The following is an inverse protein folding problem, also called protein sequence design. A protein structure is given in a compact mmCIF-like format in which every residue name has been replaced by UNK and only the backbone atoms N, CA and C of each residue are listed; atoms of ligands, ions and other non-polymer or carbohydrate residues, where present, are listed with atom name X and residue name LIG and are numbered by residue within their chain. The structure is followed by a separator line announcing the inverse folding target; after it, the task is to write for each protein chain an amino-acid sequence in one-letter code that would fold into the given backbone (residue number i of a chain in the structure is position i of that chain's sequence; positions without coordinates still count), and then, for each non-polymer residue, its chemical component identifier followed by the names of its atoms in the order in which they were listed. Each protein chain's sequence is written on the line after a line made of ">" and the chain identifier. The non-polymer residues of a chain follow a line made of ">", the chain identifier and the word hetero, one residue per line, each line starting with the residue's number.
data_IF_013086088812
#
_entry.id   IF_013086088812
#
_cell.length_a   1.000
_cell.length_b   1.000
_cell.length_c   1.000
_cell.angle_alpha   90.00
_cell.angle_beta   90.00
_cell.angle_gamma   90.00
#
_symmetry.space_group_name_H-M   'P 1'
#
loop_
_entity.id
_entity.type
_entity.pdbx_description
1 polymer ?
#
# COMPACT_ATOMS: atom_id res chain seq x y z
N UNK A 1 0.04 -15.16 6.24
CA UNK A 1 0.88 -14.26 6.13
C UNK A 1 1.92 -14.08 7.50
N UNK A 2 2.98 -13.38 6.90
CA UNK A 2 4.30 -13.01 7.75
C UNK A 2 4.18 -11.73 7.93
N UNK A 3 4.06 -11.29 9.02
CA UNK A 3 4.01 -10.14 9.41
C UNK A 3 5.41 -9.35 9.60
N UNK A 4 6.32 -9.87 9.50
CA UNK A 4 7.49 -9.22 9.34
C UNK A 4 8.20 -8.93 7.84
N UNK A 5 8.31 -7.52 8.26
CA UNK A 5 8.69 -6.55 7.04
C UNK A 5 9.90 -5.54 7.55
N UNK A 6 10.61 -5.06 6.90
CA UNK A 6 11.21 -4.11 6.93
C UNK A 6 11.42 -3.19 6.20
N UNK A 7 11.03 -1.63 6.78
CA UNK A 7 10.54 -0.53 5.67
C UNK A 7 11.67 0.77 5.94
N UNK A 8 12.21 0.73 4.58
CA UNK A 8 13.19 2.11 5.01
C UNK A 8 12.49 3.40 4.95
N UNK A 9 13.54 4.06 6.47
CA UNK A 9 12.62 4.71 7.09
C UNK A 9 12.38 6.32 6.75
N UNK A 10 13.14 6.61 5.39
CA UNK A 10 13.39 8.18 5.01
C UNK A 10 11.98 7.79 3.90
N UNK A 11 11.91 6.68 2.84
CA UNK A 11 10.73 6.93 2.04
C UNK A 11 9.11 6.38 2.99
N UNK A 12 9.62 5.61 3.98
CA UNK A 12 8.18 5.56 4.73
C UNK A 12 7.86 6.81 5.16
N UNK A 13 8.35 7.05 5.90
CA UNK A 13 7.91 8.94 6.44
C UNK A 13 7.54 9.59 5.38
N UNK A 14 7.88 9.81 3.98
CA UNK A 14 7.84 10.79 3.19
C UNK A 14 5.98 10.42 2.38
N UNK A 15 5.82 9.13 2.34
CA UNK A 15 4.64 8.90 2.34
C UNK A 15 3.49 9.59 2.97
N UNK A 16 3.81 8.99 4.83
CA UNK A 16 2.69 8.90 5.94
C UNK A 16 1.81 7.76 5.74
N UNK A 17 0.62 7.82 6.50
CA UNK A 17 -0.30 7.16 6.38
C UNK A 17 -1.63 7.32 6.39
N UNK A 18 -2.59 6.15 6.51
CA UNK A 18 -3.70 6.34 6.44
C UNK A 18 -4.72 5.31 7.30
N UNK A 19 -3.64 4.17 6.77
CA UNK A 19 -4.04 3.09 8.15
C UNK A 19 -3.72 2.98 9.18
N UNK A 20 -4.52 2.52 10.46
CA UNK A 20 -3.57 2.79 11.96
C UNK A 20 -3.67 1.25 12.26
N UNK A 21 -3.77 0.14 11.64
CA UNK A 21 -4.15 -1.31 12.13
C UNK A 21 -3.48 -2.57 11.03
N UNK A 22 -4.46 -3.48 10.84
CA UNK A 22 -4.52 -4.87 9.71
C UNK A 22 -4.36 -3.78 8.24
N UNK A 23 -4.90 -2.76 7.90
CA UNK A 23 -4.49 -1.84 6.74
C UNK A 23 -3.58 -1.51 6.63
N UNK A 24 -2.59 -1.51 7.54
CA UNK A 24 -1.13 -0.41 7.49
C UNK A 24 0.09 -0.77 6.68
N UNK A 25 0.23 -2.24 7.04
CA UNK A 25 0.88 -2.65 6.29
C UNK A 25 0.81 -2.95 4.54
N UNK A 26 -0.20 -3.19 4.47
CA UNK A 26 -0.84 -3.44 3.24
C UNK A 26 -0.28 -2.09 2.48
N UNK A 27 -1.21 -0.94 2.84
CA UNK A 27 -0.94 0.48 2.46
C UNK A 27 0.23 0.50 1.82
N UNK A 28 1.45 0.77 3.33
CA UNK A 28 2.52 1.26 3.00
C UNK A 28 3.23 0.50 2.23
N UNK A 29 3.54 -0.84 2.06
CA UNK A 29 4.03 -1.91 1.18
C UNK A 29 3.59 -1.87 -0.46
N UNK A 30 2.38 -1.35 -0.74
CA UNK A 30 1.79 -0.89 -1.96
C UNK A 30 3.08 0.62 -2.44
N UNK A 31 2.72 1.55 -1.56
CA UNK A 31 2.46 2.87 -1.91
C UNK A 31 4.42 3.00 -1.75
N UNK A 32 5.10 2.07 -0.95
CA UNK A 32 6.59 2.12 -1.38
C UNK A 32 6.72 1.41 -2.75
N UNK A 33 6.40 0.78 -3.18
CA UNK A 33 6.15 0.04 -4.04
C UNK A 33 5.83 0.73 -5.78
N UNK A 34 5.14 2.22 -4.81
CA UNK A 34 4.44 2.94 -6.36
C UNK A 34 5.27 3.86 -6.09
N UNK A 35 6.19 3.86 -5.28
CA UNK A 35 7.39 5.24 -4.78
C UNK A 35 8.89 5.05 -5.51
N UNK A 36 8.39 3.41 -5.90
CA UNK A 36 10.13 3.00 -7.02
C UNK A 36 10.84 2.20 -6.15
N UNK A 37 10.45 1.98 -4.86
CA UNK A 37 11.53 1.24 -3.66
C UNK A 37 11.27 -0.34 -4.28
N UNK A 38 12.41 -1.11 -4.14
CA UNK A 38 12.58 -2.41 -4.36
C UNK A 38 12.24 -2.96 -3.65
N UNK A 39 11.96 -4.24 -3.47
CA UNK A 39 11.17 -5.14 -2.77
C UNK A 39 12.44 -6.59 -2.58
N UNK A 40 12.77 -6.57 -1.40
CA UNK A 40 13.94 -7.81 -1.77
C UNK A 40 13.04 -9.44 -0.50
N UNK A 41 12.83 -10.43 -1.26
CA UNK A 41 12.00 -11.85 0.12
C UNK A 41 13.35 -12.49 0.59
N UNK A 42 13.30 -12.31 1.51
CA UNK A 42 14.26 -13.04 2.17
C UNK A 42 14.06 -14.57 2.70
N UNK A 43 14.55 -15.87 3.30
CA UNK A 43 13.39 -16.75 3.39
C UNK A 43 13.53 -16.76 5.21
N UNK A 44 12.77 -16.53 5.86
CA UNK A 44 12.44 -16.44 6.82
C UNK A 44 11.88 -17.51 7.44
N UNK A 45 11.79 -18.18 8.62
CA UNK A 45 11.34 -19.28 9.37
C UNK A 45 10.53 -18.76 9.85
N UNK A 46 9.21 -18.76 10.11
CA UNK A 46 7.88 -18.12 10.95
C UNK A 46 7.58 -19.36 11.93
N UNK A 47 7.34 -19.21 13.22
CA UNK A 47 6.90 -20.15 14.46
C UNK A 47 5.22 -19.35 14.32
N UNK A 48 4.05 -19.94 14.49
CA UNK A 48 3.02 -19.16 14.67
C UNK A 48 2.97 -20.11 16.09
N UNK A 49 2.39 -19.58 17.04
CA UNK A 49 2.24 -20.25 18.37
C UNK A 49 0.69 -20.49 18.08
N UNK A 50 -0.08 -21.74 18.67
CA UNK A 50 -1.48 -22.15 18.85
C UNK A 50 -2.20 -21.69 19.73
N UNK A 51 -2.92 -21.38 19.61
CA UNK A 51 -4.00 -21.16 21.06
C UNK A 51 -3.74 -21.86 22.28
N UNK A 52 -3.33 -23.10 22.26
CA UNK A 52 -2.98 -24.30 23.34
C UNK A 52 -2.02 -24.00 23.59
N UNK A 53 -1.12 -23.31 23.42
CA UNK A 53 0.38 -22.79 23.57
C UNK A 53 0.60 -21.54 24.22
N UNK A 54 -0.38 -20.70 24.58
CA UNK A 54 -1.10 -19.22 24.81
C UNK A 54 -0.96 -18.68 23.91
N UNK A 55 -0.97 -18.63 22.28
CA UNK A 55 -0.87 -17.99 21.00
C UNK A 55 -2.21 -16.74 21.06
N UNK A 56 -1.92 -15.68 21.00
CA UNK A 56 -3.24 -14.82 20.98
C UNK A 56 -3.42 -14.26 19.76
N UNK A 57 -4.33 -14.03 19.09
CA UNK A 57 -4.97 -13.34 17.86
C UNK A 57 -5.66 -11.91 18.02
N UNK A 58 -4.77 -11.14 16.85
CA UNK A 58 -5.05 -9.29 17.57
C UNK A 58 -6.25 -9.03 16.35
N UNK A 59 -6.31 -10.43 15.54
CA UNK A 59 -7.31 -10.14 14.44
C UNK A 59 -8.88 -10.11 14.65
N UNK A 60 -9.85 -8.79 14.62
CA UNK A 60 -11.23 -8.78 14.59
C UNK A 60 -11.86 -9.12 13.27
N UNK A 61 -12.14 -10.04 13.34
CA UNK A 61 -12.92 -10.85 11.91
C UNK A 61 -13.32 -9.80 11.07
N UNK A 62 -14.40 -9.03 12.11
CA UNK A 62 -15.06 -8.16 11.08
C UNK A 62 -14.29 -6.80 10.69
N UNK A 63 -14.35 -5.96 11.64
CA UNK A 63 -14.01 -4.68 11.74
C UNK A 63 -12.75 -4.76 10.81
N UNK A 64 -11.20 -5.47 11.08
CA UNK A 64 -10.23 -5.80 10.05
C UNK A 64 -10.63 -6.55 8.82
N UNK A 65 -11.48 -7.28 8.72
CA UNK A 65 -11.67 -7.04 6.87
C UNK A 65 -12.46 -5.60 6.38
N UNK A 66 -13.09 -5.32 6.85
CA UNK A 66 -13.65 -4.09 6.52
C UNK A 66 -12.56 -3.09 6.36
N UNK A 67 -11.85 -2.57 6.94
CA UNK A 67 -10.79 -1.91 6.88
C UNK A 67 -10.15 -2.88 5.71
N UNK A 68 -9.51 -3.94 5.94
CA UNK A 68 -8.67 -3.91 4.49
C UNK A 68 -9.28 -3.97 3.05
N UNK A 69 -11.12 -4.40 3.38
CA UNK A 69 -11.51 -3.95 1.73
C UNK A 69 -11.75 -2.49 1.54
N UNK A 70 -11.83 -1.83 2.28
CA UNK A 70 -12.35 -0.15 1.81
C UNK A 70 -10.73 -0.17 1.49
N UNK A 71 -9.89 -0.30 2.16
CA UNK A 71 -8.17 0.19 1.61
C UNK A 71 -7.62 -0.49 0.06
N UNK A 72 -7.95 -1.41 0.01
CA UNK A 72 -7.72 -2.49 -1.27
C UNK A 72 -8.89 -1.63 -2.43
N UNK A 73 -10.08 -0.95 -2.01
CA UNK A 73 -11.13 -0.93 -2.47
C UNK A 73 -10.29 0.84 -3.22
N UNK A 74 -10.00 1.04 -2.27
CA UNK A 74 -9.10 2.88 -2.27
C UNK A 74 -8.10 2.85 -3.16
N UNK A 75 -7.09 2.01 -2.88
CA UNK A 75 -5.68 1.73 -3.70
C UNK A 75 -5.58 1.61 -5.08
N UNK A 76 -6.73 0.71 -5.47
CA UNK A 76 -7.02 -0.06 -6.77
C UNK A 76 -7.86 0.70 -7.52
N UNK A 77 -8.75 1.62 -7.51
CA UNK A 77 -9.03 2.85 -7.45
C UNK A 77 -8.30 4.05 -7.83
N UNK A 78 -7.45 4.29 -7.18
CA UNK A 78 -6.58 5.38 -7.09
C UNK A 78 -5.39 5.23 -8.30
N UNK A 79 -5.37 4.00 -8.33
CA UNK A 79 -4.16 3.49 -9.44
C UNK A 79 -4.50 3.36 -10.83
N UNK A 80 -6.35 2.37 -10.70
CA UNK A 80 -6.63 2.09 -12.18
C UNK A 80 -7.55 3.48 -12.45
N UNK A 81 -8.13 4.08 -12.08
CA UNK A 81 -9.20 4.66 -12.60
C UNK A 81 -8.91 6.35 -12.20
N UNK A 82 -8.49 6.94 -11.25
CA UNK A 82 -7.90 8.16 -10.99
C UNK A 82 -6.50 9.07 -11.73
N UNK A 83 -5.75 7.46 -11.61
CA UNK A 83 -4.00 8.13 -12.30
C UNK A 83 -4.64 8.29 -13.75
N UNK A 84 -5.03 7.48 -14.31
CA UNK A 84 -4.83 7.73 -16.06
C UNK A 84 -6.02 8.55 -16.30
N UNK A 85 -6.98 8.63 -15.55
CA UNK A 85 -8.20 10.29 -15.97
C UNK A 85 -7.69 10.97 -15.54
N UNK A 86 -7.03 11.69 -14.87
CA UNK A 86 -5.87 12.36 -14.38
C UNK A 86 -5.27 12.95 -15.82
N UNK A 87 -4.25 11.75 -15.86
CA UNK A 87 -3.27 11.64 -17.11
C UNK A 87 -3.55 12.27 -18.30
N UNK A 88 -4.71 11.56 -18.42
CA UNK A 88 -5.55 12.34 -19.65
C UNK A 88 -5.97 13.45 -19.96
N UNK A 89 -6.81 13.94 -18.62
CA UNK A 89 -7.09 15.39 -18.52
C UNK A 89 -5.90 16.39 -19.05
N UNK A 90 -5.15 16.01 -18.21
CA UNK A 90 -3.70 16.97 -18.31
C UNK A 90 -3.06 16.58 -19.40
N UNK A 91 -2.86 15.90 -20.24
CA UNK A 91 -2.68 15.77 -21.59
C UNK A 91 -3.24 16.36 -22.51
N UNK A 92 -4.41 16.70 -22.54
CA UNK A 92 -5.62 16.99 -22.96
C UNK A 92 -5.89 18.87 -22.82
N UNK A 93 -5.39 19.19 -21.63
CA UNK A 93 -4.92 20.91 -21.98
C UNK A 93 -3.53 21.09 -21.53
N UNK A 94 -2.77 20.39 -21.81
CA UNK A 94 -1.24 20.78 -22.22
C UNK A 94 -1.41 21.81 -23.35
N UNK A 95 -1.26 23.17 -23.51
CA UNK A 95 -1.57 24.18 -24.63
C UNK A 95 -0.21 23.36 -25.83
N UNK A 96 -0.65 23.45 -26.59
CA UNK A 96 0.42 23.62 -28.05
C UNK A 96 1.32 24.58 -27.81
N UNK A 97 2.68 24.18 -27.64
CA UNK A 97 3.87 25.16 -27.74
C UNK A 97 3.58 25.45 -29.11
N UNK A 98 3.72 26.88 -29.23
CA UNK A 98 4.10 27.38 -30.47
C UNK A 98 5.17 26.69 -30.92
N UNK A 99 5.11 26.14 -32.39
CA UNK A 99 6.14 26.07 -33.32
C UNK A 99 7.04 26.86 -33.37
N UNK A 100 8.10 26.64 -32.98
CA UNK A 100 9.01 27.74 -32.55
C UNK A 100 10.24 27.79 -34.37
N UNK A 101 10.27 28.85 -34.97
CA UNK A 101 10.59 28.60 -36.62
C UNK A 101 12.19 28.20 -36.06
#
# INVERSE_FOLDING_TARGET
>A
MCGFRVYPLAPALALGRTGDRMDFDIEIAVRLVWAGVPVINLPTRVRYIGRDEGGVSHFRVFGDNVKISWLHTRLSFQRVMVRPWVNLYRRLRRPALPAGR
#
